data_IF_070213038530
#
_entry.id   IF_070213038530
#
_cell.length_a   1.000
_cell.length_b   1.000
_cell.length_c   1.000
_cell.angle_alpha   90.00
_cell.angle_beta   90.00
_cell.angle_gamma   90.00
#
_symmetry.space_group_name_H-M   'P 1'
#
loop_
_entity.id
_entity.type
_entity.pdbx_description
1 polymer ?
#
# COMPACT_ATOMS: atom_id res chain seq x y z
N UNK A 1 16.23 -12.34 17.90
CA UNK A 1 14.98 -12.09 18.37
C UNK A 1 14.14 -12.83 18.13
N UNK A 2 13.86 -12.51 19.98
CA UNK A 2 12.35 -13.55 20.64
C UNK A 2 11.29 -12.85 19.63
N UNK A 3 10.28 -13.87 20.12
CA UNK A 3 8.51 -12.93 19.69
C UNK A 3 7.93 -12.07 20.48
N UNK A 4 8.90 -11.76 21.79
CA UNK A 4 8.61 -10.52 23.16
C UNK A 4 9.23 -9.77 22.19
N UNK A 5 10.43 -9.95 21.29
CA UNK A 5 11.26 -8.72 21.25
C UNK A 5 10.50 -8.11 19.87
N UNK A 6 10.08 -9.18 19.20
CA UNK A 6 8.96 -8.21 18.37
C UNK A 6 7.36 -7.20 18.36
N UNK A 7 6.69 -7.99 19.59
CA UNK A 7 5.52 -7.61 20.31
C UNK A 7 5.94 -5.92 20.95
N UNK A 8 7.24 -5.96 21.71
CA UNK A 8 7.71 -5.10 22.49
C UNK A 8 8.19 -3.86 21.35
N UNK A 9 8.71 -4.16 19.97
CA UNK A 9 9.20 -3.12 19.22
C UNK A 9 7.73 -2.44 18.41
N UNK A 10 7.60 -3.53 18.28
CA UNK A 10 5.56 -2.94 17.19
C UNK A 10 4.95 -2.18 18.62
N UNK A 11 4.95 -2.33 19.51
CA UNK A 11 4.19 -1.50 20.67
C UNK A 11 4.92 0.02 20.96
N UNK A 12 6.46 -0.23 20.86
CA UNK A 12 6.96 1.24 20.49
C UNK A 12 6.66 1.80 19.60
N UNK A 13 6.63 1.24 18.76
CA UNK A 13 6.17 1.83 17.19
C UNK A 13 5.12 2.38 17.17
N UNK A 14 3.68 1.67 17.58
CA UNK A 14 2.61 2.72 17.39
C UNK A 14 2.51 3.26 18.69
N UNK A 15 3.03 3.33 19.75
CA UNK A 15 2.91 4.25 20.85
C UNK A 15 3.97 5.11 21.17
N UNK A 16 4.98 4.87 20.56
CA UNK A 16 6.59 5.98 20.57
C UNK A 16 6.48 7.29 19.59
N UNK A 17 7.48 7.67 19.55
CA UNK A 17 7.79 9.11 18.51
C UNK A 17 7.33 8.91 17.24
N UNK A 18 6.80 7.98 16.63
CA UNK A 18 6.63 7.42 15.25
C UNK A 18 4.57 7.85 14.97
N UNK A 19 3.88 7.29 16.42
CA UNK A 19 2.86 8.68 16.45
C UNK A 19 2.16 9.83 16.60
N UNK A 20 3.27 10.57 16.91
CA UNK A 20 3.54 11.80 17.23
C UNK A 20 3.87 12.21 15.51
N UNK A 21 4.70 11.29 14.35
CA UNK A 21 4.49 11.92 13.32
C UNK A 21 3.68 11.65 12.15
N UNK A 22 3.16 10.69 12.67
CA UNK A 22 1.79 9.79 11.77
C UNK A 22 0.22 10.66 11.82
N UNK A 23 0.47 10.95 12.95
CA UNK A 23 -1.11 10.86 13.66
C UNK A 23 -1.76 9.41 14.18
N UNK A 24 -3.12 9.63 14.48
CA UNK A 24 -3.46 8.73 15.27
C UNK A 24 -3.62 7.99 13.89
N UNK A 25 -3.74 6.32 13.78
CA UNK A 25 -3.73 5.13 12.67
C UNK A 25 -5.13 4.86 12.14
N UNK A 26 -5.92 5.43 12.69
CA UNK A 26 -7.86 5.77 11.74
C UNK A 26 -7.71 6.56 10.88
N UNK A 27 -6.76 8.05 11.14
CA UNK A 27 -6.54 8.30 9.36
C UNK A 27 -5.89 7.85 9.01
N UNK A 28 -4.99 7.85 8.82
CA UNK A 28 -4.19 7.39 7.78
C UNK A 28 -4.93 5.50 7.57
N UNK A 29 -5.64 4.94 8.19
CA UNK A 29 -6.45 3.71 7.52
C UNK A 29 -7.87 4.50 6.75
N UNK A 30 -8.19 5.45 7.19
CA UNK A 30 -9.67 6.31 6.56
C UNK A 30 -8.49 6.58 5.04
N UNK A 31 -7.68 7.09 4.66
CA UNK A 31 -7.00 7.43 3.59
C UNK A 31 -7.34 6.22 2.75
N UNK A 32 -6.59 5.07 3.23
CA UNK A 32 -6.66 4.16 2.83
C UNK A 32 -7.95 3.02 2.24
N UNK A 33 -8.64 2.78 3.29
CA UNK A 33 -9.79 2.49 2.95
C UNK A 33 -10.58 3.44 2.10
N UNK A 34 -10.50 4.58 1.84
CA UNK A 34 -11.23 5.84 0.66
C UNK A 34 -10.74 4.98 -0.97
N UNK A 35 -9.44 4.95 -0.68
CA UNK A 35 -8.42 4.71 -2.16
C UNK A 35 -9.02 3.12 -2.43
N UNK A 36 -8.81 2.68 -1.56
CA UNK A 36 -8.88 1.52 -1.85
C UNK A 36 -10.26 0.84 -2.37
N UNK A 37 -11.10 1.47 -1.94
CA UNK A 37 -12.79 1.64 -2.17
C UNK A 37 -12.93 1.71 -3.81
N UNK A 38 -12.44 3.03 -3.95
CA UNK A 38 -12.55 3.42 -4.82
C UNK A 38 -12.42 2.49 -6.60
N UNK A 39 -10.42 1.62 -6.04
CA UNK A 39 -10.27 1.03 -6.76
C UNK A 39 -10.88 -0.40 -6.94
N UNK A 40 -11.41 -1.05 -5.98
CA UNK A 40 -12.11 -2.33 -5.63
C UNK A 40 -13.66 -1.95 -6.58
N UNK A 41 -14.12 -0.46 -6.50
CA UNK A 41 -15.52 -0.78 -6.96
C UNK A 41 -15.39 -0.67 -8.39
N UNK A 42 -14.44 0.38 -8.84
CA UNK A 42 -14.13 0.28 -10.37
C UNK A 42 -14.36 -1.22 -10.80
N UNK A 43 -13.12 -1.87 -10.03
CA UNK A 43 -12.79 -3.51 -10.83
C UNK A 43 -13.81 -4.11 -10.78
N UNK A 44 -14.84 -4.09 -10.06
CA UNK A 44 -16.25 -4.52 -9.93
C UNK A 44 -17.00 -4.60 -10.86
N UNK A 45 -17.06 -2.64 -11.13
CA UNK A 45 -17.68 -2.80 -12.22
C UNK A 45 -17.14 -2.79 -13.85
N UNK A 46 -15.79 -3.02 -13.64
CA UNK A 46 -15.46 -3.15 -15.45
C UNK A 46 -15.34 -4.97 -15.63
N UNK A 47 -15.18 -5.25 -14.98
CA UNK A 47 -14.35 -7.02 -14.61
C UNK A 47 -15.55 -7.84 -14.41
N UNK A 48 -17.27 -7.09 -13.76
CA UNK A 48 -18.10 -7.81 -13.39
C UNK A 48 -17.46 -9.09 -11.93
N UNK A 49 -16.38 -8.71 -11.72
CA UNK A 49 -15.46 -9.55 -10.27
C UNK A 49 -15.03 -9.01 -9.23
N UNK A 50 -15.02 -9.89 -8.25
CA UNK A 50 -14.58 -9.09 -7.23
C UNK A 50 -13.28 -9.67 -6.92
N UNK A 51 -12.44 -11.02 -7.83
CA UNK A 51 -11.68 -11.51 -7.31
C UNK A 51 -10.19 -10.19 -7.86
N UNK A 52 -9.44 -10.75 -6.77
CA UNK A 52 -7.98 -9.54 -7.40
C UNK A 52 -7.11 -10.90 -7.79
N UNK A 53 -6.43 -10.14 -8.69
CA UNK A 53 -5.46 -10.48 -9.77
C UNK A 53 -3.68 -9.88 -8.87
N UNK A 54 -3.08 -10.53 -9.07
CA UNK A 54 -1.60 -10.09 -8.67
C UNK A 54 -1.10 -9.07 -8.87
N UNK A 55 -1.58 -8.51 -9.80
CA UNK A 55 -1.44 -7.22 -10.07
C UNK A 55 -1.79 -6.01 -9.69
N UNK A 56 -3.47 -6.17 -9.31
CA UNK A 56 -4.38 -5.70 -8.34
C UNK A 56 -3.72 -5.57 -7.20
N UNK A 57 -3.04 -6.39 -6.30
CA UNK A 57 -2.63 -6.58 -5.10
C UNK A 57 -1.31 -5.28 -5.11
N UNK A 58 -0.73 -5.63 -5.87
CA UNK A 58 0.09 -4.19 -6.13
C UNK A 58 -0.05 -2.86 -6.37
N UNK A 59 -0.91 -2.65 -7.31
CA UNK A 59 -1.88 -1.33 -7.30
C UNK A 59 -2.27 -0.60 -5.54
N UNK A 60 -3.30 -1.54 -5.24
CA UNK A 60 -3.22 -1.68 -3.78
C UNK A 60 -1.92 -1.12 -2.38
N UNK A 61 -0.74 -1.82 -3.18
CA UNK A 61 0.21 -1.42 -2.24
C UNK A 61 0.82 -0.05 -2.89
N UNK A 62 0.57 0.45 -4.17
CA UNK A 62 0.91 1.36 -4.56
C UNK A 62 -0.16 2.85 -4.08
N UNK A 63 -1.93 2.51 -3.86
CA UNK A 63 -2.27 3.42 -3.19
C UNK A 63 -2.05 3.25 -1.63
N UNK A 64 -1.44 2.49 -1.07
CA UNK A 64 -1.44 2.59 0.42
C UNK A 64 -0.26 3.64 0.71
N UNK A 65 1.00 3.55 -0.20
CA UNK A 65 2.10 4.59 -0.16
C UNK A 65 1.42 5.69 -0.58
N UNK A 66 0.62 5.85 -1.45
CA UNK A 66 -0.08 7.52 -1.69
C UNK A 66 -0.58 8.05 -0.66
N UNK A 67 -1.72 7.13 -0.07
CA UNK A 67 -1.51 7.51 1.48
C UNK A 67 -0.94 8.59 2.30
N UNK A 68 0.23 7.60 2.63
CA UNK A 68 1.47 8.32 3.49
C UNK A 68 1.55 9.61 2.62
N UNK A 69 1.86 9.44 1.48
CA UNK A 69 2.67 10.56 0.65
C UNK A 69 1.10 12.17 0.84
N UNK A 70 0.36 11.37 1.19
CA UNK A 70 -0.81 13.04 0.65
C UNK A 70 -0.79 13.54 2.41
N UNK A 71 0.08 12.69 3.60
CA UNK A 71 0.43 13.15 5.05
C UNK A 71 1.54 13.74 5.03
N UNK A 72 2.19 13.00 4.47
CA UNK A 72 3.69 13.56 4.55
C UNK A 72 4.55 13.38 3.16
N UNK A 73 4.28 14.48 2.42
CA UNK A 73 4.84 14.22 0.84
C UNK A 73 6.37 13.92 0.77
N UNK A 74 7.62 14.49 1.70
CA UNK A 74 8.74 14.74 1.61
C UNK A 74 9.69 13.77 1.95
N UNK A 75 8.70 12.19 2.45
CA UNK A 75 8.99 10.75 2.71
C UNK A 75 9.49 10.30 1.27
N UNK A 76 11.02 10.55 0.98
CA UNK A 76 11.17 9.52 -0.17
C UNK A 76 11.05 8.42 0.17
N UNK A 77 11.50 7.94 1.10
CA UNK A 77 11.02 5.56 1.53
C UNK A 77 9.49 5.51 0.33
N UNK A 78 8.64 6.76 0.24
CA UNK A 78 7.39 6.29 -0.21
C UNK A 78 7.46 6.09 -1.83
N UNK A 79 8.20 6.77 -2.12
CA UNK A 79 8.40 7.21 -3.37
C UNK A 79 9.46 5.85 -3.81
N UNK A 80 10.61 5.44 -3.27
CA UNK A 80 11.13 4.24 -3.02
C UNK A 80 10.08 2.83 -3.70
N UNK A 81 9.21 3.18 -2.70
CA UNK A 81 8.84 1.78 -2.69
C UNK A 81 7.74 1.82 -3.79
N UNK A 82 6.42 3.02 -4.08
CA UNK A 82 5.83 3.18 -5.29
C UNK A 82 6.93 2.68 -6.51
N UNK A 83 8.08 3.06 -6.76
CA UNK A 83 8.71 2.45 -7.68
C UNK A 83 9.14 1.11 -7.90
N UNK A 84 9.29 0.65 -6.55
CA UNK A 84 9.38 -1.13 -6.61
C UNK A 84 8.36 -1.74 -7.09
N UNK A 85 6.74 -1.37 -6.03
CA UNK A 85 5.82 -1.73 -6.30
C UNK A 85 5.37 -1.92 -8.24
N UNK A 86 5.69 -0.59 -8.78
CA UNK A 86 5.79 -0.81 -10.25
C UNK A 86 6.28 -1.58 -10.98
N UNK A 87 8.00 -1.72 -10.60
CA UNK A 87 8.51 -2.85 -11.22
C UNK A 87 8.13 -4.04 -10.85
N UNK A 88 7.50 -4.35 -9.67
CA UNK A 88 6.81 -6.04 -9.88
C UNK A 88 5.89 -5.95 -10.24
N UNK A 89 4.77 -5.20 -10.51
CA UNK A 89 3.79 -5.15 -11.76
C UNK A 89 4.00 -5.75 -13.16
N UNK A 90 6.07 -4.98 -13.37
CA UNK A 90 6.52 -5.07 -14.95
C UNK A 90 6.58 -6.43 -15.32
N UNK A 91 7.38 -6.86 -13.91
CA UNK A 91 7.86 -8.54 -14.01
C UNK A 91 6.51 -9.32 -14.03
N UNK A 92 5.26 -9.38 -13.05
CA UNK A 92 4.42 -9.91 -13.48
C UNK A 92 2.96 -9.73 -14.90
N UNK A 93 3.80 -9.07 -15.54
CA UNK A 93 3.00 -8.63 -17.00
C UNK A 93 4.38 -9.37 -18.05
N UNK A 94 5.28 -9.35 -17.66
CA UNK A 94 5.83 -10.45 -18.45
C UNK A 94 6.31 -11.58 -18.16
N UNK A 95 5.73 -12.35 -17.27
CA UNK A 95 5.80 -13.47 -17.13
C UNK A 95 4.25 -14.17 -17.68
N UNK A 96 2.91 -13.23 -17.74
CA UNK A 96 1.57 -13.51 -18.02
C UNK A 96 1.33 -13.14 -19.35
N UNK A 97 2.47 -12.73 -20.02
CA UNK A 97 2.38 -12.23 -21.34
C UNK A 97 1.11 -10.68 -22.01
N UNK A 98 1.46 -9.96 -20.73
CA UNK A 98 0.42 -9.08 -20.53
C UNK A 98 1.39 -7.72 -20.87
N UNK A 99 2.58 -7.66 -21.30
CA UNK A 99 3.76 -6.77 -21.85
C UNK A 99 2.89 -5.43 -22.40
N UNK A 100 3.76 -3.80 -22.13
CA UNK A 100 3.68 -3.42 -23.45
C UNK A 100 3.98 -3.79 -24.88
N UNK A 101 3.17 -3.58 -25.63
CA UNK A 101 3.00 -3.50 -27.04
C UNK A 101 4.57 -3.24 -27.32
#
# INVERSE_FOLDING_TARGET
>A
MSERDLLATAEAMIFGARADEYGHPADDFRIIRDLWSAYLKGLADIRDETRLETADVAALMVLLKLARIARSPWFWDSWVDIAGYAGCVGRIMAVTGRGPD
#
